data_IF_622656582838
#
_entry.id   IF_622656582838
#
_cell.length_a   1.000
_cell.length_b   1.000
_cell.length_c   1.000
_cell.angle_alpha   90.00
_cell.angle_beta   90.00
_cell.angle_gamma   90.00
#
_symmetry.space_group_name_H-M   'P 1'
#
loop_
_entity.id
_entity.type
_entity.pdbx_description
1 polymer ?
#
# COMPACT_ATOMS: atom_id res chain seq x y z
N UNK A 1 -2.25 6.17 8.38
CA UNK A 1 -3.78 6.19 7.87
C UNK A 1 -4.49 7.43 8.53
N UNK A 2 -5.83 8.26 8.00
CA UNK A 2 -6.32 8.96 8.48
C UNK A 2 -7.93 8.10 8.09
N UNK A 3 -8.91 8.17 9.08
CA UNK A 3 -10.22 7.51 8.74
C UNK A 3 -11.28 8.64 9.35
N UNK A 4 -12.27 8.75 8.48
CA UNK A 4 -12.88 9.88 8.42
C UNK A 4 -14.71 9.47 7.57
N UNK A 5 -15.88 10.05 8.06
CA UNK A 5 -17.00 9.44 7.64
C UNK A 5 -16.54 10.45 6.05
N UNK A 6 -17.29 9.49 4.96
CA UNK A 6 -17.23 10.42 3.40
C UNK A 6 -18.20 11.50 3.25
N UNK A 7 -17.86 12.83 3.84
CA UNK A 7 -18.39 13.49 3.58
C UNK A 7 -17.38 15.51 3.58
N UNK A 8 -18.15 16.33 2.96
CA UNK A 8 -17.36 17.55 3.03
C UNK A 8 -16.32 18.03 3.95
N UNK A 9 -17.17 17.75 5.62
CA UNK A 9 -16.66 18.47 6.80
C UNK A 9 -15.70 17.74 7.31
N UNK A 10 -15.65 16.47 6.91
CA UNK A 10 -14.82 15.36 7.42
C UNK A 10 -13.86 15.72 6.47
N UNK A 11 -13.19 16.09 5.11
CA UNK A 11 -12.39 16.37 4.41
C UNK A 11 -11.99 17.68 5.14
N UNK A 12 -12.62 18.50 5.19
CA UNK A 12 -11.93 20.05 5.87
C UNK A 12 -11.02 19.84 7.14
N UNK A 13 -11.63 18.93 8.08
CA UNK A 13 -11.37 18.66 9.56
C UNK A 13 -9.72 17.97 9.09
N UNK A 14 -10.02 17.06 8.37
CA UNK A 14 -8.49 16.18 7.90
C UNK A 14 -7.50 17.38 6.97
N UNK A 15 -7.89 18.10 6.38
CA UNK A 15 -6.70 19.70 6.14
C UNK A 15 -6.72 20.38 6.78
N UNK A 16 -7.91 20.39 7.79
CA UNK A 16 -7.33 21.64 9.18
C UNK A 16 -6.13 20.93 9.87
N UNK A 17 -6.31 19.81 10.59
CA UNK A 17 -5.36 19.10 11.25
C UNK A 17 -3.72 18.99 10.77
N UNK A 18 -3.93 18.46 9.09
CA UNK A 18 -2.76 18.68 8.24
C UNK A 18 -2.19 19.84 8.68
N UNK A 19 -3.14 20.84 8.43
CA UNK A 19 -2.18 22.74 8.19
C UNK A 19 -1.64 22.48 9.86
N UNK A 20 -2.34 22.09 10.63
CA UNK A 20 -1.80 22.94 11.86
C UNK A 20 -0.53 22.04 12.47
N UNK A 21 -0.59 20.46 12.08
CA UNK A 21 0.60 20.05 12.79
C UNK A 21 1.54 20.30 11.37
N UNK A 22 1.49 20.81 10.11
CA UNK A 22 2.70 21.48 9.60
C UNK A 22 3.25 22.63 10.06
N UNK A 23 1.87 23.19 10.79
CA UNK A 23 2.55 24.50 11.23
C UNK A 23 3.66 24.66 12.85
N UNK A 24 3.30 23.51 13.30
CA UNK A 24 3.64 22.93 14.63
C UNK A 24 5.26 22.26 14.36
N UNK A 25 5.34 21.03 13.33
CA UNK A 25 6.54 20.59 12.88
C UNK A 25 7.62 20.90 12.18
N UNK A 26 6.87 22.42 11.40
CA UNK A 26 7.73 22.11 10.07
C UNK A 26 7.66 21.34 8.60
N UNK A 27 6.63 21.03 8.88
CA UNK A 27 6.67 19.22 7.75
C UNK A 27 5.49 19.91 6.81
N UNK A 28 5.88 19.08 5.16
CA UNK A 28 4.40 19.69 4.72
C UNK A 28 4.28 18.28 3.93
N UNK A 29 3.16 18.07 3.86
CA UNK A 29 2.22 17.07 3.39
C UNK A 29 2.34 16.96 2.06
N UNK A 30 3.11 15.70 1.59
CA UNK A 30 2.94 15.77 -0.23
C UNK A 30 1.95 14.83 -0.41
N UNK A 31 0.66 15.58 -1.02
CA UNK A 31 -0.27 15.30 -1.57
C UNK A 31 -0.18 14.46 -2.38
N UNK A 32 0.43 14.66 -3.71
CA UNK A 32 0.99 13.61 -4.91
C UNK A 32 1.19 12.64 -4.23
N UNK A 33 1.54 11.76 -3.71
CA UNK A 33 2.08 10.97 -2.91
C UNK A 33 0.88 10.27 -2.24
N UNK A 34 -0.23 11.33 -1.82
CA UNK A 34 -0.97 10.68 -0.75
C UNK A 34 -2.89 10.44 -1.63
N UNK A 35 -3.25 9.13 -1.33
CA UNK A 35 -4.55 9.04 -2.03
C UNK A 35 -5.58 8.16 -0.99
N UNK A 36 -6.19 8.34 -1.30
CA UNK A 36 -8.06 8.30 -0.94
C UNK A 36 -8.19 6.80 -1.02
N UNK A 37 -9.24 5.73 -0.41
CA UNK A 37 -9.97 4.91 -0.64
C UNK A 37 -11.44 5.17 0.05
N UNK A 38 -12.48 4.59 -0.96
CA UNK A 38 -13.75 5.07 0.02
C UNK A 38 -14.25 3.49 0.25
N UNK A 39 -14.95 4.07 0.74
CA UNK A 39 -16.43 2.28 1.12
C UNK A 39 -17.07 2.16 -0.25
N UNK A 40 -17.68 0.79 -0.42
CA UNK A 40 -18.83 0.50 -1.28
C UNK A 40 -19.76 1.37 -1.78
N UNK A 41 -20.46 2.36 -0.36
CA UNK A 41 -21.28 3.18 -0.17
C UNK A 41 -21.23 4.23 -0.67
N UNK A 42 -20.22 4.85 -1.29
CA UNK A 42 -20.25 6.32 -1.27
C UNK A 42 -20.31 6.16 -3.59
N UNK A 43 -20.95 7.05 -3.77
CA UNK A 43 -21.14 7.23 -5.35
C UNK A 43 -19.70 7.60 -5.77
N UNK A 44 -19.41 7.60 -7.40
CA UNK A 44 -18.22 7.76 -7.97
C UNK A 44 -18.50 8.86 -7.40
N UNK A 45 -19.01 9.66 -8.23
CA UNK A 45 -19.18 11.52 -8.07
C UNK A 45 -19.01 12.00 -6.78
N UNK A 46 -19.37 11.44 -5.66
CA UNK A 46 -19.06 11.78 -4.60
C UNK A 46 -17.75 11.65 -4.14
N UNK A 47 -17.31 10.35 -4.26
CA UNK A 47 -15.43 9.96 -4.27
C UNK A 47 -14.87 11.39 -5.03
N UNK A 48 -15.06 11.67 -6.40
CA UNK A 48 -14.35 12.28 -7.49
C UNK A 48 -14.52 13.91 -6.87
N UNK A 49 -15.41 14.04 -6.08
CA UNK A 49 -15.78 15.66 -5.52
C UNK A 49 -14.78 15.36 -4.03
N UNK A 50 -14.69 14.79 -3.28
CA UNK A 50 -14.12 14.55 -1.97
C UNK A 50 -12.41 14.88 -2.74
N UNK A 51 -12.32 13.78 -3.61
CA UNK A 51 -10.62 13.88 -3.39
C UNK A 51 -10.49 15.16 -4.06
N UNK A 52 -10.86 15.65 -4.83
CA UNK A 52 -10.66 16.96 -5.40
C UNK A 52 -10.68 17.97 -4.64
N UNK A 53 -11.37 17.91 -3.65
CA UNK A 53 -11.68 18.78 -2.44
C UNK A 53 -9.96 18.80 -1.81
N UNK A 54 -9.28 17.37 -1.23
CA UNK A 54 -8.62 17.05 -0.63
C UNK A 54 -7.05 17.42 -1.54
N UNK A 55 -7.33 17.08 -2.80
CA UNK A 55 -6.30 17.48 -3.92
C UNK A 55 -5.70 16.14 -3.95
N UNK A 56 -6.40 15.02 -3.70
CA UNK A 56 -5.50 13.66 -3.93
C UNK A 56 -6.14 12.62 -4.91
N UNK A 57 -5.08 11.27 -5.46
CA UNK A 57 -5.95 10.60 -6.25
C UNK A 57 -6.88 9.33 -5.40
N UNK A 58 -7.67 8.83 -5.94
CA UNK A 58 -8.65 8.17 -5.71
C UNK A 58 -8.16 6.42 -6.37
N UNK A 59 -7.90 5.39 -5.09
CA UNK A 59 -7.45 4.47 -5.41
C UNK A 59 -8.31 3.17 -4.85
N UNK A 60 -8.32 2.13 -5.79
CA UNK A 60 -9.51 0.99 -5.58
C UNK A 60 -9.00 0.63 -3.81
N UNK A 61 -8.00 0.36 -3.63
CA UNK A 61 -7.23 -0.14 -2.49
C UNK A 61 -6.06 0.73 -1.72
N UNK A 62 -5.51 0.80 -0.84
CA UNK A 62 -4.52 0.68 -0.56
C UNK A 62 -3.78 -0.45 -0.38
N UNK A 63 -3.16 -1.09 -1.75
CA UNK A 63 -2.72 -2.56 -1.60
C UNK A 63 -1.46 -2.60 -0.62
N UNK A 64 -0.78 -1.91 -0.67
CA UNK A 64 0.43 -1.80 0.32
C UNK A 64 1.06 -0.64 0.86
N UNK A 65 1.29 -1.21 2.46
CA UNK A 65 2.24 0.04 3.05
C UNK A 65 3.77 -0.75 3.47
N UNK A 66 4.84 -0.06 3.21
CA UNK A 66 5.78 -0.49 3.32
C UNK A 66 6.40 -2.32 3.04
N UNK A 67 5.47 -2.48 1.87
CA UNK A 67 5.35 -3.87 1.58
C UNK A 67 4.78 -5.07 1.98
N UNK A 68 3.91 -4.30 3.07
CA UNK A 68 2.73 -5.12 3.76
C UNK A 68 1.50 -4.80 3.20
N UNK A 69 0.61 -5.86 2.99
CA UNK A 69 -1.04 -5.70 2.76
C UNK A 69 -1.64 -4.31 3.64
N UNK A 70 -2.07 -3.47 3.70
CA UNK A 70 -2.55 -2.86 4.44
C UNK A 70 -4.34 -3.40 4.98
N UNK A 71 -4.60 -4.19 4.36
CA UNK A 71 -5.91 -4.69 4.56
C UNK A 71 -6.16 -6.43 4.56
N UNK A 72 -6.45 -7.24 5.38
CA UNK A 72 -6.22 -8.75 5.11
C UNK A 72 -7.22 -9.18 4.73
N UNK A 73 -8.37 -9.39 3.22
CA UNK A 73 -9.64 -9.97 3.12
C UNK A 73 -9.47 -11.05 3.75
N UNK A 74 -11.37 -11.13 3.34
CA UNK A 74 -11.42 -13.28 4.22
C UNK A 74 -10.64 -13.50 2.78
N UNK A 75 -10.07 -13.51 1.84
CA UNK A 75 -8.88 -14.34 0.75
C UNK A 75 -7.78 -14.29 1.83
N UNK A 76 -6.87 -14.98 2.36
CA UNK A 76 -5.74 -14.86 2.78
C UNK A 76 -4.60 -15.06 1.78
N UNK A 77 -4.83 -16.42 0.96
CA UNK A 77 -4.29 -16.55 0.08
C UNK A 77 -3.97 -15.21 -1.39
N UNK A 78 -5.20 -15.09 -1.61
CA UNK A 78 -5.18 -14.04 -3.10
C UNK A 78 -4.20 -12.45 -1.77
N UNK A 79 -4.36 -12.26 -0.85
CA UNK A 79 -3.49 -11.52 -0.22
C UNK A 79 -2.25 -11.26 0.20
N UNK A 80 -1.82 -12.77 0.32
CA UNK A 80 -0.20 -13.27 0.31
C UNK A 80 0.10 -13.73 -0.85
N UNK A 81 -0.17 -14.03 -2.05
CA UNK A 81 0.18 -14.30 -3.28
C UNK A 81 1.05 -13.62 -3.70
N UNK A 82 1.32 -12.57 -3.39
CA UNK A 82 2.79 -11.49 -3.71
C UNK A 82 3.94 -11.87 -3.22
N UNK A 83 4.16 -12.85 -1.99
CA UNK A 83 4.88 -13.18 -1.76
C UNK A 83 5.91 -14.92 -2.58
N UNK A 84 4.34 -15.23 -3.15
CA UNK A 84 4.99 -16.56 -4.02
C UNK A 84 5.66 -16.11 -5.18
N UNK A 85 4.66 -14.89 -5.83
CA UNK A 85 5.51 -14.36 -7.06
C UNK A 85 6.46 -13.57 -6.84
N UNK A 86 7.10 -12.93 -5.95
CA UNK A 86 8.38 -12.65 -5.37
C UNK A 86 9.15 -13.73 -5.25
N UNK A 87 9.00 -14.81 -4.84
CA UNK A 87 9.98 -15.82 -4.86
C UNK A 87 10.70 -17.05 -6.16
N UNK A 88 9.32 -16.88 -6.79
CA UNK A 88 9.09 -17.41 -8.18
C UNK A 88 10.47 -16.37 -8.97
N UNK A 89 9.96 -15.12 -8.88
CA UNK A 89 10.44 -13.92 -9.70
C UNK A 89 12.38 -13.93 -9.27
N UNK A 90 12.57 -13.84 -8.07
CA UNK A 90 13.86 -14.37 -7.59
C UNK A 90 14.32 -15.73 -8.01
N UNK A 91 13.92 -16.67 -7.84
CA UNK A 91 14.37 -18.07 -8.78
C UNK A 91 14.19 -18.28 -9.89
N UNK A 92 13.71 -17.64 -11.01
CA UNK A 92 13.39 -17.28 -12.28
C UNK A 92 15.42 -16.68 -12.56
N UNK A 93 15.55 -15.69 -11.65
CA UNK A 93 16.62 -14.53 -12.14
C UNK A 93 17.82 -15.63 -11.80
N UNK A 94 17.65 -16.77 -10.90
CA UNK A 94 18.70 -17.64 -10.76
C UNK A 94 19.18 -18.68 -11.51
N UNK A 95 18.10 -18.88 -12.17
CA UNK A 95 18.28 -20.25 -13.03
C UNK A 95 19.02 -19.59 -14.31
N UNK A 96 18.85 -18.38 -14.69
CA UNK A 96 19.44 -17.38 -15.63
C UNK A 96 20.80 -17.48 -15.29
N UNK A 97 21.21 -17.56 -13.63
CA UNK A 97 22.97 -17.67 -13.55
C UNK A 97 23.37 -18.70 -13.38
N UNK A 98 24.27 -19.32 -13.62
CA UNK A 98 25.35 -21.01 -13.59
C UNK A 98 25.56 -21.52 -12.13
N UNK A 99 24.73 -21.31 -11.38
CA UNK A 99 25.38 -21.79 -9.91
C UNK A 99 24.90 -23.10 -10.00
N UNK A 100 26.14 -23.80 -9.12
CA UNK A 100 26.27 -25.20 -8.81
C UNK A 100 25.50 -25.38 -8.34
N UNK A 101 24.72 -26.62 -8.11
CA UNK A 101 23.59 -27.46 -7.47
C UNK A 101 23.56 -26.96 -5.80
N UNK A 102 24.39 -27.48 -5.31
CA UNK A 102 25.04 -26.72 -3.93
C UNK A 102 24.44 -26.03 -3.21
N UNK A 103 25.11 -24.77 -4.04
CA UNK A 103 24.95 -23.14 -4.09
C UNK A 103 23.53 -22.96 -4.15
N UNK A 104 22.61 -23.56 -5.49
CA UNK A 104 21.33 -23.26 -5.32
C UNK A 104 20.27 -23.21 -4.15
N UNK A 105 20.61 -24.78 -3.57
CA UNK A 105 19.86 -25.21 -2.18
C UNK A 105 20.00 -24.55 -1.22
N UNK A 106 21.70 -23.70 -0.75
CA UNK A 106 21.75 -22.64 0.13
C UNK A 106 20.35 -21.50 -0.10
N UNK A 107 20.85 -21.09 -1.56
CA UNK A 107 20.43 -20.49 -1.50
C UNK A 107 18.83 -19.65 -1.17
N UNK A 108 18.17 -20.81 -1.94
CA UNK A 108 17.04 -21.21 -1.74
C UNK A 108 16.45 -21.41 -0.32
N UNK A 109 16.97 -22.01 0.14
CA UNK A 109 16.80 -22.02 1.92
C UNK A 109 16.29 -21.24 2.50
N UNK A 110 17.90 -20.17 2.39
CA UNK A 110 18.29 -18.82 3.31
C UNK A 110 17.02 -17.60 2.65
N UNK A 111 16.91 -17.51 1.54
CA UNK A 111 15.74 -16.61 0.36
C UNK A 111 14.21 -16.93 1.54
N UNK A 112 14.17 -17.96 1.42
CA UNK A 112 12.31 -19.02 1.68
C UNK A 112 12.50 -18.56 3.19
N UNK A 113 13.67 -18.65 4.13
CA UNK A 113 13.82 -18.70 5.70
C UNK A 113 13.63 -16.77 5.84
N UNK A 114 13.89 -16.20 4.73
CA UNK A 114 14.31 -14.70 5.21
C UNK A 114 12.73 -14.03 4.32
N UNK A 115 11.75 -14.42 4.14
CA UNK A 115 10.48 -14.14 3.75
C UNK A 115 9.70 -14.01 5.38
N UNK A 116 9.14 -12.84 5.45
CA UNK A 116 8.77 -12.78 6.68
C UNK A 116 7.26 -13.99 6.75
N UNK A 117 7.04 -14.59 7.63
CA UNK A 117 6.21 -15.44 8.28
C UNK A 117 4.85 -14.93 8.38
#
# INVERSE_FOLDING_TARGET
MLYARANLLACQEISNVLRVYGRASGQKVNFHKSSITFSKNVSTDQQNMLAAHLGVTVVESHEKYLGLPTYVGRNKTRTFQYIQERLDQKLQTWQGRLLIGAGKDILIRVVAQSLPT
#
